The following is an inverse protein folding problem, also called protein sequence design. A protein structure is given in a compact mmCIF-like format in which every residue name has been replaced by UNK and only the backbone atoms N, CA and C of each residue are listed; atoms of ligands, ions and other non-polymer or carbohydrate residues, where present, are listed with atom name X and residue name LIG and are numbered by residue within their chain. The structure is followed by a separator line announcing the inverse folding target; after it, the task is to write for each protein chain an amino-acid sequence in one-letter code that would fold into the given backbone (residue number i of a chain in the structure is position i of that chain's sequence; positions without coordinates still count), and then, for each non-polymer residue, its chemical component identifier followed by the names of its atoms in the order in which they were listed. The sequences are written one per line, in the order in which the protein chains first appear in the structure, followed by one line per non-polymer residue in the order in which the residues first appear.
data_IF_052102072073
#
_entry.id   IF_052102072073
#
_cell.length_a   1.000
_cell.length_b   1.000
_cell.length_c   1.000
_cell.angle_alpha   90.00
_cell.angle_beta   90.00
_cell.angle_gamma   90.00
#
_symmetry.space_group_name_H-M   'P 1'
#
loop_
_entity.id
_entity.type
_entity.pdbx_description
1 polymer ?
#
# COMPACT_ATOMS: atom_id res chain seq x y z
N UNK A 1 -20.99 -18.71 -14.04
CA UNK A 1 -21.65 -17.53 -12.55
C UNK A 1 -20.76 -16.50 -12.62
N UNK A 2 -19.09 -16.90 -12.41
CA UNK A 2 -18.64 -15.67 -12.11
C UNK A 2 -18.06 -14.52 -13.17
N UNK A 3 -18.23 -14.97 -14.44
CA UNK A 3 -18.27 -14.10 -15.69
C UNK A 3 -19.40 -13.22 -16.02
N UNK A 4 -20.69 -14.01 -14.92
CA UNK A 4 -22.30 -13.23 -15.42
C UNK A 4 -22.37 -12.69 -14.14
N UNK A 5 -21.33 -11.82 -12.83
CA UNK A 5 -21.73 -11.38 -12.18
C UNK A 5 -21.04 -10.18 -12.49
N UNK A 6 -20.51 -10.15 -14.08
CA UNK A 6 -19.68 -8.48 -14.06
C UNK A 6 -18.21 -8.63 -13.37
N UNK A 7 -17.45 -9.79 -12.82
CA UNK A 7 -16.21 -9.87 -12.57
C UNK A 7 -15.33 -9.22 -12.57
N UNK A 8 -15.02 -9.08 -14.10
CA UNK A 8 -14.23 -8.46 -14.22
C UNK A 8 -14.38 -6.84 -14.57
N UNK A 9 -15.32 -6.23 -14.63
CA UNK A 9 -15.68 -5.18 -14.33
C UNK A 9 -15.74 -4.20 -13.03
N UNK A 10 -15.89 -5.37 -11.82
CA UNK A 10 -15.33 -4.83 -10.66
C UNK A 10 -14.18 -4.82 -10.52
N UNK A 11 -12.41 -5.23 -11.19
CA UNK A 11 -11.50 -5.22 -11.19
C UNK A 11 -11.39 -3.85 -12.31
N UNK A 12 -12.11 -3.33 -12.78
CA UNK A 12 -11.57 -2.24 -13.90
C UNK A 12 -11.53 -0.98 -13.02
N UNK A 13 -12.44 -0.85 -11.56
CA UNK A 13 -12.45 0.54 -11.08
C UNK A 13 -12.26 0.70 -10.16
N UNK A 14 -11.81 -0.64 -8.98
CA UNK A 14 -11.70 -0.93 -7.77
C UNK A 14 -11.41 -1.60 -6.95
N UNK A 15 -11.42 -2.41 -6.18
CA UNK A 15 -10.51 -3.76 -5.97
C UNK A 15 -12.25 -4.54 -5.04
N UNK A 16 -11.76 -6.06 -5.44
CA UNK A 16 -13.02 -6.84 -4.71
C UNK A 16 -12.10 -7.46 -3.74
N UNK A 17 -13.11 -7.90 -2.34
CA UNK A 17 -12.99 -8.73 -1.44
C UNK A 17 -13.80 -9.88 -1.80
N UNK A 18 -12.66 -11.10 -1.64
CA UNK A 18 -13.30 -12.56 -2.49
C UNK A 18 -13.08 -13.67 -0.73
N UNK A 19 -14.32 -13.86 -0.77
CA UNK A 19 -14.25 -15.05 0.25
C UNK A 19 -14.12 -16.32 -0.92
N UNK A 20 -13.41 -17.74 -0.10
CA UNK A 20 -12.72 -18.93 -0.60
C UNK A 20 -12.38 -18.39 -2.13
N UNK A 21 -11.05 -18.02 -2.17
CA UNK A 21 -10.63 -17.34 -3.43
C UNK A 21 -10.23 -19.02 -4.12
N UNK A 22 -9.74 -20.42 -3.67
CA UNK A 22 -10.28 -21.46 -4.18
C UNK A 22 -10.85 -21.79 -4.76
N UNK A 23 -12.31 -21.39 -5.20
CA UNK A 23 -13.27 -21.89 -5.82
C UNK A 23 -13.09 -20.51 -7.12
N UNK A 24 -11.97 -19.60 -7.33
CA UNK A 24 -11.76 -18.85 -8.40
C UNK A 24 -10.53 -19.03 -9.07
N UNK A 25 -9.87 -19.80 -8.76
CA UNK A 25 -8.58 -20.66 -9.00
C UNK A 25 -8.81 -20.59 -10.38
N UNK A 26 -7.58 -20.08 -10.92
CA UNK A 26 -7.42 -19.52 -12.68
C UNK A 26 -8.09 -18.41 -12.92
N UNK A 27 -9.40 -17.80 -12.39
CA UNK A 27 -9.50 -16.36 -12.81
C UNK A 27 -9.16 -15.55 -11.93
N UNK A 28 -8.13 -15.71 -10.56
CA UNK A 28 -8.23 -14.33 -10.14
C UNK A 28 -6.68 -14.14 -10.86
N UNK A 29 -6.28 -12.18 -10.79
CA UNK A 29 -5.35 -11.93 -11.23
C UNK A 29 -3.55 -12.01 -10.44
N UNK A 30 -3.23 -12.52 -11.55
CA UNK A 30 -1.73 -12.72 -11.00
C UNK A 30 -1.18 -11.56 -10.11
N UNK A 31 -1.63 -10.36 -9.58
CA UNK A 31 -1.44 -9.17 -8.23
C UNK A 31 -2.74 -9.28 -7.79
N UNK A 32 -3.25 -10.44 -7.46
CA UNK A 32 -3.95 -11.01 -6.40
C UNK A 32 -3.35 -10.71 -4.89
N UNK A 33 -3.71 -10.18 -4.04
CA UNK A 33 -3.03 -9.82 -2.32
C UNK A 33 -3.89 -11.21 -1.76
N UNK A 34 -3.32 -12.26 -0.91
CA UNK A 34 -3.75 -13.14 -0.20
C UNK A 34 -3.74 -12.66 1.23
N UNK A 35 -4.97 -13.15 1.74
CA UNK A 35 -5.07 -12.88 3.36
C UNK A 35 -5.76 -14.69 3.57
N UNK A 36 -4.64 -15.19 4.57
CA UNK A 36 -4.80 -16.22 5.45
C UNK A 36 -5.00 -15.44 6.08
N UNK A 37 -5.75 -15.94 7.32
CA UNK A 37 -6.44 -15.80 8.82
C UNK A 37 -6.43 -17.11 9.37
N UNK A 38 -5.22 -17.44 9.83
CA UNK A 38 -4.78 -18.28 10.64
C UNK A 38 -5.38 -18.12 12.53
N UNK A 39 -5.74 -19.14 12.88
CA UNK A 39 -5.39 -19.42 14.50
C UNK A 39 -4.17 -19.02 15.07
N UNK A 40 -4.96 -18.43 16.14
CA UNK A 40 -3.33 -17.47 17.32
C UNK A 40 -3.59 -17.60 18.59
N UNK A 41 -3.49 -17.87 19.63
CA UNK A 41 -4.18 -18.23 20.78
C UNK A 41 -5.86 -18.24 21.00
N UNK A 42 -5.99 -16.93 21.36
CA UNK A 42 -7.74 -16.49 21.47
C UNK A 42 -8.22 -15.57 20.03
N UNK A 43 -6.90 -15.37 19.38
CA UNK A 43 -7.32 -14.33 18.10
C UNK A 43 -7.20 -15.04 16.85
N UNK A 44 -6.68 -14.39 15.99
CA UNK A 44 -6.13 -14.62 14.30
C UNK A 44 -5.07 -14.01 13.95
N UNK A 45 -4.31 -14.21 13.51
CA UNK A 45 -2.98 -13.71 12.60
C UNK A 45 -3.35 -13.84 11.28
N UNK A 46 -3.41 -12.73 10.89
CA UNK A 46 -3.61 -12.45 9.30
C UNK A 46 -2.06 -12.38 8.67
N UNK A 47 -1.93 -13.87 7.72
CA UNK A 47 -0.99 -13.66 6.95
C UNK A 47 -1.03 -13.02 5.24
N UNK A 48 -0.17 -12.26 4.89
CA UNK A 48 -0.48 -11.71 3.59
C UNK A 48 0.59 -12.41 2.71
N UNK A 49 0.17 -12.85 1.37
CA UNK A 49 1.33 -12.83 0.25
C UNK A 49 0.98 -12.42 -0.81
N UNK A 50 1.44 -12.40 -1.96
CA UNK A 50 0.85 -12.26 -2.97
C UNK A 50 2.14 -11.58 -3.84
N UNK A 51 2.03 -10.66 -4.78
CA UNK A 51 3.41 -10.63 -5.73
C UNK A 51 2.78 -9.14 -6.84
N UNK A 52 3.81 -8.46 -7.09
CA UNK A 52 3.75 -7.22 -7.98
C UNK A 52 3.17 -6.00 -7.27
N UNK A 53 3.30 -4.68 -7.96
CA UNK A 53 2.85 -3.54 -7.32
C UNK A 53 1.60 -3.50 -6.10
N UNK A 54 0.78 -4.50 -6.79
CA UNK A 54 -0.57 -4.35 -5.31
C UNK A 54 0.01 -4.92 -3.88
N UNK A 55 0.60 -6.06 -4.04
CA UNK A 55 1.39 -6.86 -2.73
C UNK A 55 2.19 -5.58 -2.09
N UNK A 56 3.19 -5.05 -3.34
CA UNK A 56 4.02 -3.87 -2.96
C UNK A 56 3.88 -2.70 -2.23
N UNK A 57 2.82 -2.53 -2.89
CA UNK A 57 1.68 -1.27 -1.86
C UNK A 57 1.19 -1.78 -0.53
N UNK A 58 0.68 -2.76 -0.31
CA UNK A 58 -0.13 -3.59 1.06
C UNK A 58 1.30 -3.73 2.13
N UNK A 59 2.51 -4.32 1.39
CA UNK A 59 3.79 -4.51 2.45
C UNK A 59 4.32 -2.93 3.05
N UNK A 60 4.22 -1.90 1.42
CA UNK A 60 4.65 -0.51 2.10
C UNK A 60 3.86 0.20 3.01
N UNK A 61 2.62 0.27 3.08
CA UNK A 61 2.09 0.63 3.96
C UNK A 61 1.91 0.07 5.25
N UNK A 62 2.09 -1.38 5.66
CA UNK A 62 2.01 -2.07 6.86
C UNK A 62 3.36 -1.50 7.18
N UNK A 63 4.96 -1.41 6.66
CA UNK A 63 5.69 -0.91 7.30
C UNK A 63 6.05 0.67 7.51
N UNK A 64 4.81 1.02 6.99
CA UNK A 64 4.43 2.71 7.77
C UNK A 64 3.61 2.60 8.54
N UNK A 65 3.01 1.73 9.45
CA UNK A 65 2.11 1.35 10.46
C UNK A 65 3.19 0.63 11.15
N UNK A 66 4.32 0.11 10.87
CA UNK A 66 5.32 -0.23 12.00
C UNK A 66 6.06 0.92 12.71
N UNK A 67 6.62 1.17 11.17
CA UNK A 67 7.06 2.88 11.49
C UNK A 67 6.75 3.64 12.88
N UNK A 68 5.43 3.94 12.33
CA UNK A 68 4.75 4.71 13.24
C UNK A 68 4.38 4.36 14.82
N UNK A 69 4.45 2.87 15.08
CA UNK A 69 3.76 2.17 15.98
C UNK A 69 5.51 1.88 17.05
N UNK A 70 6.76 1.61 16.33
CA UNK A 70 8.12 2.04 17.17
C UNK A 70 8.26 3.80 17.36
N UNK A 71 7.22 4.45 16.73
CA UNK A 71 7.79 5.92 17.25
C UNK A 71 6.81 6.33 18.35
N UNK A 72 5.76 5.65 18.64
CA UNK A 72 4.88 6.13 19.78
C UNK A 72 3.57 6.79 18.99
N UNK A 73 3.78 6.13 17.87
CA UNK A 73 2.70 6.79 16.50
C UNK A 73 1.32 5.54 16.26
N UNK A 74 1.21 4.49 16.81
CA UNK A 74 0.79 3.30 16.50
C UNK A 74 -0.84 3.55 16.11
N UNK A 75 -1.37 4.44 17.15
CA UNK A 75 -2.80 4.66 17.36
C UNK A 75 -3.63 5.62 16.65
N UNK A 76 -2.17 6.56 15.62
CA UNK A 76 -2.50 7.48 14.77
C UNK A 76 -3.34 7.52 13.62
N UNK A 77 -4.46 7.90 13.40
CA UNK A 77 -5.15 8.15 12.02
C UNK A 77 -4.29 9.15 10.94
N UNK A 78 -4.39 8.00 9.93
CA UNK A 78 -3.35 8.20 8.52
C UNK A 78 -4.60 8.69 7.48
N UNK A 79 -4.14 10.07 6.77
CA UNK A 79 -4.80 10.36 6.13
C UNK A 79 -4.28 10.88 4.79
N UNK A 80 -3.93 10.21 3.35
CA UNK A 80 -3.92 10.98 2.77
C UNK A 80 -3.34 12.29 2.56
N UNK A 81 -1.88 13.25 1.77
CA UNK A 81 -1.64 14.60 1.72
C UNK A 81 -1.01 14.67 0.35
N UNK A 82 -1.50 15.47 -0.22
CA UNK A 82 -1.23 15.80 -1.88
C UNK A 82 0.37 15.78 -1.79
N UNK A 83 0.87 15.39 -2.66
CA UNK A 83 2.44 15.14 -2.92
C UNK A 83 2.80 16.72 -3.07
N UNK A 84 4.21 16.72 -3.44
CA UNK A 84 5.23 17.73 -4.42
C UNK A 84 5.51 16.87 -5.80
N UNK A 85 6.55 17.54 -6.50
CA UNK A 85 6.86 17.67 -8.11
C UNK A 85 7.90 16.23 -7.53
N UNK A 86 7.78 15.27 -6.51
CA UNK A 86 8.56 14.34 -6.24
C UNK A 86 7.72 13.04 -6.47
N UNK A 87 8.95 12.03 -6.28
CA UNK A 87 8.38 10.66 -6.17
C UNK A 87 7.90 10.50 -4.50
N UNK A 88 7.90 11.33 -4.22
CA UNK A 88 7.69 11.30 -2.27
C UNK A 88 6.06 11.27 -1.88
N UNK A 89 5.52 10.43 -1.58
CA UNK A 89 3.89 10.98 -0.78
C UNK A 89 3.75 10.83 0.01
N UNK A 90 3.22 11.55 0.75
CA UNK A 90 3.07 12.29 2.53
C UNK A 90 1.73 11.84 2.88
N UNK A 91 1.34 11.63 4.15
CA UNK A 91 0.23 11.98 4.77
C UNK A 91 0.14 12.38 6.12
N UNK A 92 -0.94 13.11 6.02
CA UNK A 92 -0.89 13.71 8.16
C UNK A 92 -1.55 12.02 8.58
N UNK A 93 -0.70 12.63 9.81
CA UNK A 93 -0.73 11.29 10.96
C UNK A 93 -1.26 12.03 12.04
N UNK A 94 -2.62 11.77 12.83
CA UNK A 94 -3.44 12.75 13.93
C UNK A 94 -3.32 11.53 14.62
N UNK A 95 -2.71 11.95 16.34
CA UNK A 95 -2.76 11.36 17.25
C UNK A 95 -3.71 12.48 18.20
N UNK A 96 -4.72 11.94 19.17
CA UNK A 96 -5.29 12.61 20.01
C UNK A 96 -4.12 13.44 21.30
N UNK A 97 -4.41 15.12 21.06
CA UNK A 97 -3.92 15.09 22.02
C UNK A 97 -2.38 15.95 21.70
N UNK A 98 -2.51 15.53 20.37
CA UNK A 98 -0.97 15.25 19.91
C UNK A 98 -1.29 16.86 18.82
N UNK A 99 -0.17 17.88 18.30
CA UNK A 99 -0.18 17.94 17.14
C UNK A 99 -0.44 17.14 15.63
N UNK A 100 -1.13 17.65 14.83
CA UNK A 100 -0.92 16.89 13.31
C UNK A 100 0.62 17.10 12.62
N UNK A 101 0.99 15.73 12.44
CA UNK A 101 2.59 15.31 11.87
C UNK A 101 2.40 14.94 10.13
N UNK A 102 3.56 15.17 9.53
CA UNK A 102 3.58 15.05 7.90
C UNK A 102 4.02 13.57 8.46
N UNK A 103 3.79 12.46 7.36
CA UNK A 103 4.81 11.41 7.54
C UNK A 103 4.99 11.00 6.27
N UNK A 104 6.41 11.28 6.16
CA UNK A 104 6.82 10.92 4.98
C UNK A 104 7.10 9.21 4.17
N UNK A 105 6.55 9.10 3.22
CA UNK A 105 7.12 7.88 2.36
C UNK A 105 8.18 8.53 1.15
N UNK A 106 9.28 8.33 1.19
CA UNK A 106 10.37 8.55 -0.06
C UNK A 106 11.31 7.55 -0.11
N UNK A 107 10.63 7.04 -1.30
CA UNK A 107 10.85 5.69 -1.93
C UNK A 107 12.65 6.18 -2.61
N UNK A 108 13.38 4.81 -2.81
CA UNK A 108 14.85 5.06 -3.13
C UNK A 108 14.87 5.84 -4.50
N UNK A 109 15.83 6.46 -4.14
CA UNK A 109 16.33 7.55 -5.45
C UNK A 109 16.45 6.44 -6.57
N UNK A 110 15.65 7.27 -7.59
CA UNK A 110 16.10 6.19 -8.89
C UNK A 110 15.99 7.67 -9.79
N UNK A 111 17.15 7.18 -10.32
CA UNK A 111 18.05 8.32 -11.55
C UNK A 111 16.99 8.40 -12.62
N UNK A 112 16.40 9.67 -12.78
CA UNK A 112 15.43 9.59 -14.06
C UNK A 112 16.45 9.97 -15.17
N UNK A 113 16.04 10.10 -16.41
CA UNK A 113 16.98 10.48 -17.35
C UNK A 113 17.29 11.87 -17.43
N UNK A 114 18.95 12.54 -18.11
CA UNK A 114 19.45 14.11 -17.90
C UNK A 114 18.35 14.91 -18.14
N UNK A 115 17.72 15.82 -17.60
CA UNK A 115 17.03 16.76 -17.54
C UNK A 115 17.77 17.88 -18.37
N UNK A 116 19.28 18.39 -17.34
CA UNK A 116 19.75 19.71 -17.38
C UNK A 116 21.09 19.39 -17.52
N UNK A 117 22.19 19.77 -18.26
CA UNK A 117 23.90 19.73 -17.96
C UNK A 117 23.99 17.99 -17.45
N UNK A 118 23.68 16.98 -18.51
CA UNK A 118 24.09 15.69 -17.88
C UNK A 118 24.06 15.05 -17.00
N UNK A 119 22.52 16.25 -16.07
CA UNK A 119 22.30 15.81 -15.09
C UNK A 119 20.54 15.38 -14.80
N UNK A 120 20.34 14.31 -14.11
CA UNK A 120 19.04 13.98 -13.65
C UNK A 120 18.29 15.01 -12.95
N UNK A 121 16.72 14.95 -13.17
CA UNK A 121 16.53 16.03 -11.84
C UNK A 121 16.56 16.28 -10.91
N UNK A 122 16.90 14.56 -10.21
CA UNK A 122 17.34 14.20 -8.94
C UNK A 122 18.37 14.60 -8.47
N UNK A 123 19.23 16.09 -9.07
CA UNK A 123 20.66 15.82 -8.62
C UNK A 123 20.74 17.22 -9.12
N UNK A 124 19.46 17.95 -9.47
CA UNK A 124 19.49 19.86 -9.72
C UNK A 124 18.63 20.83 -8.94
N UNK A 125 17.43 19.44 -8.37
CA UNK A 125 16.18 20.25 -7.68
C UNK A 125 16.77 20.10 -6.31
#
# INVERSE_FOLDING_TARGET
ELDELGFEEAFAQGAALIEWPERAEGYLPKTTVLIELVQHGEGRLARLSGQGASFDRVARSLAMRGFLDNAGWGQARRRHFIGDASARSYEIVSLAGEAPRVLMNSPRLVLGPPVRDGKPYAVIA
#
